data_IF_680986950536
#
_entry.id   IF_680986950536
#
_cell.length_a   1.000
_cell.length_b   1.000
_cell.length_c   1.000
_cell.angle_alpha   90.00
_cell.angle_beta   90.00
_cell.angle_gamma   90.00
#
_symmetry.space_group_name_H-M   'P 1'
#
loop_
_entity.id
_entity.type
_entity.pdbx_description
1 polymer ?
#
# COMPACT_ATOMS: atom_id res chain seq x y z
N UNK A 1 -32.52 3.28 1.99
CA UNK A 1 -31.53 3.37 2.20
C UNK A 1 -30.40 3.67 3.19
N UNK A 2 -30.17 4.04 4.28
CA UNK A 2 -29.86 3.73 5.73
C UNK A 2 -29.46 2.55 6.38
N UNK A 3 -29.89 1.56 5.86
CA UNK A 3 -30.28 0.03 6.32
C UNK A 3 -29.11 -0.30 5.35
N UNK A 4 -28.78 -0.32 4.10
CA UNK A 4 -28.05 -0.54 3.12
C UNK A 4 -26.65 0.11 3.47
N UNK A 5 -26.35 1.17 3.68
CA UNK A 5 -24.88 1.99 4.11
C UNK A 5 -24.67 0.91 5.38
N UNK A 6 -25.87 0.41 6.35
CA UNK A 6 -24.98 0.32 7.78
C UNK A 6 -24.43 -1.24 7.08
N UNK A 7 -25.65 -1.60 6.72
CA UNK A 7 -24.80 -3.29 5.95
C UNK A 7 -23.51 -3.20 5.23
N UNK A 8 -23.02 -2.36 4.73
CA UNK A 8 -21.86 -2.02 3.52
C UNK A 8 -20.59 -1.49 4.82
N UNK A 9 -21.01 -0.74 5.49
CA UNK A 9 -20.10 -0.22 6.81
C UNK A 9 -19.83 -1.36 7.49
N UNK A 10 -20.41 -2.73 8.07
CA UNK A 10 -20.30 -3.62 9.25
C UNK A 10 -19.48 -4.99 7.89
N UNK A 11 -19.65 -5.15 6.71
CA UNK A 11 -19.04 -5.85 5.53
C UNK A 11 -17.75 -5.52 5.50
N UNK A 12 -17.78 -3.99 5.58
CA UNK A 12 -16.07 -3.50 5.00
C UNK A 12 -15.35 -3.73 6.33
N UNK A 13 -16.24 -3.80 7.68
CA UNK A 13 -15.01 -3.63 8.87
C UNK A 13 -14.73 -5.73 9.03
N UNK A 14 -15.90 -6.08 8.86
CA UNK A 14 -15.87 -7.66 8.84
C UNK A 14 -14.26 -7.97 8.29
N UNK A 15 -14.35 -7.64 6.68
CA UNK A 15 -13.41 -7.72 5.55
C UNK A 15 -12.10 -7.21 5.91
N UNK A 16 -11.94 -6.44 6.79
CA UNK A 16 -10.71 -5.42 7.36
C UNK A 16 -10.01 -6.35 8.71
N UNK A 17 -10.91 -6.38 9.22
CA UNK A 17 -10.80 -7.65 10.49
C UNK A 17 -10.42 -8.93 9.84
N UNK A 18 -10.99 -9.77 9.02
CA UNK A 18 -10.45 -10.48 8.48
C UNK A 18 -9.05 -10.64 7.88
N UNK A 19 -9.22 -9.60 7.13
CA UNK A 19 -7.75 -9.29 6.39
C UNK A 19 -6.61 -9.06 7.20
N UNK A 20 -6.53 -8.40 8.48
CA UNK A 20 -5.79 -7.77 9.37
C UNK A 20 -5.66 -9.64 10.08
N UNK A 21 -6.47 -10.11 10.69
CA UNK A 21 -6.47 -11.26 11.61
C UNK A 21 -5.40 -12.37 10.53
N UNK A 22 -5.59 -12.44 9.04
CA UNK A 22 -4.74 -13.56 8.34
C UNK A 22 -3.07 -12.78 8.23
N UNK A 23 -3.09 -12.09 7.89
CA UNK A 23 -2.16 -11.69 7.98
C UNK A 23 -1.23 -11.92 9.34
N UNK A 24 -2.03 -10.95 10.16
CA UNK A 24 -1.69 -11.52 12.20
C UNK A 24 -0.62 -13.25 11.93
N UNK A 25 -1.66 -14.28 11.57
CA UNK A 25 -1.46 -15.37 11.49
C UNK A 25 -0.30 -15.94 10.75
N UNK A 26 -0.18 -15.19 9.14
CA UNK A 26 1.03 -15.13 8.60
C UNK A 26 1.80 -15.29 9.12
N UNK A 27 1.76 -13.63 9.65
CA UNK A 27 3.40 -13.48 10.48
C UNK A 27 4.04 -14.42 11.64
N UNK A 28 2.81 -14.37 12.41
CA UNK A 28 3.09 -15.47 13.31
C UNK A 28 3.86 -16.64 12.95
N UNK A 29 3.03 -17.38 11.95
CA UNK A 29 3.28 -18.14 11.12
C UNK A 29 4.85 -18.47 10.28
N UNK A 30 5.05 -17.65 9.56
CA UNK A 30 6.41 -17.35 9.18
C UNK A 30 7.68 -16.94 10.12
N UNK A 31 7.62 -17.02 11.77
CA UNK A 31 8.61 -16.92 12.54
C UNK A 31 9.11 -14.87 12.41
N UNK A 32 8.77 -13.95 11.57
CA UNK A 32 10.04 -13.31 11.10
C UNK A 32 9.07 -12.22 12.21
N UNK A 33 10.34 -12.27 12.91
CA UNK A 33 9.96 -10.84 13.87
C UNK A 33 8.92 -9.49 13.61
N UNK A 34 8.40 -8.93 14.51
CA UNK A 34 7.55 -7.93 13.93
C UNK A 34 8.14 -6.22 13.55
N UNK A 35 9.30 -5.94 14.28
CA UNK A 35 10.29 -4.82 14.13
C UNK A 35 10.65 -5.01 12.94
N UNK A 36 11.18 -6.27 12.67
CA UNK A 36 12.01 -6.65 10.94
C UNK A 36 10.80 -5.84 10.31
N UNK A 37 9.67 -6.77 9.76
CA UNK A 37 8.69 -6.28 8.94
C UNK A 37 7.99 -5.08 9.03
N UNK A 38 8.03 -4.17 10.13
CA UNK A 38 8.11 -2.46 9.91
C UNK A 38 9.25 -2.05 9.20
N UNK A 39 10.47 -2.45 9.43
CA UNK A 39 11.67 -1.91 8.84
C UNK A 39 11.62 -1.55 7.15
N UNK A 40 11.41 -3.58 6.99
CA UNK A 40 11.02 -3.74 5.46
C UNK A 40 9.56 -2.90 4.81
N UNK A 41 8.93 -2.79 5.65
CA UNK A 41 7.60 -1.62 5.39
C UNK A 41 8.01 -0.41 4.95
N UNK A 42 8.75 0.55 5.79
CA UNK A 42 9.55 1.99 5.90
C UNK A 42 10.36 1.65 4.57
N UNK A 43 11.49 0.64 4.85
CA UNK A 43 12.66 1.15 3.36
C UNK A 43 11.64 0.75 2.10
N UNK A 44 11.04 -0.60 1.80
CA UNK A 44 9.94 -0.63 0.61
C UNK A 44 9.27 0.42 0.20
N UNK A 45 8.76 0.98 1.18
CA UNK A 45 7.88 2.09 1.00
C UNK A 45 8.39 3.46 0.63
N UNK A 46 9.45 4.01 0.83
CA UNK A 46 10.32 5.23 0.48
C UNK A 46 10.93 4.46 -0.89
N UNK A 47 11.93 3.26 -1.03
CA UNK A 47 12.24 3.00 -2.48
C UNK A 47 10.98 2.70 -3.37
N UNK A 48 10.38 2.01 -3.31
CA UNK A 48 8.75 2.12 -4.24
C UNK A 48 8.43 3.09 -4.96
N UNK A 49 8.11 4.05 -3.57
CA UNK A 49 8.15 5.69 -4.12
C UNK A 49 8.98 6.00 -5.35
N UNK A 50 10.23 6.62 -4.56
CA UNK A 50 11.08 6.89 -5.54
C UNK A 50 11.59 6.14 -6.99
N UNK A 51 11.06 4.51 -6.87
CA UNK A 51 11.14 3.69 -8.30
C UNK A 51 10.14 4.17 -9.39
N UNK A 52 8.90 4.27 -8.71
CA UNK A 52 7.82 4.83 -9.26
C UNK A 52 7.86 6.17 -9.93
N UNK A 53 8.20 7.10 -9.07
CA UNK A 53 8.34 8.40 -9.38
C UNK A 53 9.36 8.87 -10.90
N UNK A 54 10.75 7.96 -10.48
CA UNK A 54 11.84 7.70 -11.96
C UNK A 54 10.70 6.94 -12.45
N UNK A 55 10.75 5.90 -12.45
CA UNK A 55 9.56 5.38 -13.80
C UNK A 55 8.88 6.16 -14.56
N UNK A 56 7.75 6.91 -13.48
CA UNK A 56 6.83 7.69 -14.59
C UNK A 56 7.77 9.05 -15.28
N UNK A 57 8.59 9.65 -14.90
CA UNK A 57 9.64 10.28 -15.55
C UNK A 57 10.52 9.79 -16.17
N UNK A 58 10.75 8.69 -16.64
CA UNK A 58 11.30 7.61 -17.66
C UNK A 58 10.36 7.32 -18.78
N UNK A 59 9.30 7.26 -18.50
CA UNK A 59 8.03 7.32 -19.55
C UNK A 59 7.23 7.96 -20.06
N UNK A 60 6.60 8.90 -19.07
CA UNK A 60 5.85 10.00 -19.55
C UNK A 60 6.56 11.03 -19.44
N UNK A 61 7.74 11.15 -19.25
CA UNK A 61 8.57 12.88 -19.21
C UNK A 61 8.01 13.61 -18.07
N UNK A 62 7.43 13.56 -16.82
CA UNK A 62 6.51 14.00 -16.36
C UNK A 62 7.35 13.91 -14.98
N UNK A 63 7.65 15.00 -13.81
CA UNK A 63 8.08 14.59 -12.48
C UNK A 63 6.60 14.53 -11.99
N UNK A 64 5.66 13.82 -11.19
CA UNK A 64 4.93 13.02 -10.76
C UNK A 64 5.13 12.18 -9.50
N UNK A 65 4.41 12.95 -8.35
CA UNK A 65 4.32 11.95 -6.66
C UNK A 65 3.47 10.70 -7.14
N UNK A 66 4.10 10.21 -6.99
CA UNK A 66 3.54 8.74 -6.10
C UNK A 66 3.10 7.82 -4.72
N UNK A 67 3.89 9.18 -4.15
CA UNK A 67 3.52 9.29 -2.52
C UNK A 67 1.66 8.27 -2.37
N UNK A 68 1.74 7.49 -0.97
CA UNK A 68 0.46 7.18 -0.64
C UNK A 68 -0.35 7.92 0.46
N UNK A 69 1.19 9.02 1.01
CA UNK A 69 0.33 9.69 2.07
C UNK A 69 0.63 11.08 2.18
N UNK A 70 0.13 11.84 3.09
CA UNK A 70 0.68 13.03 2.70
C UNK A 70 1.74 13.92 3.09
N UNK A 71 2.47 12.79 4.30
CA UNK A 71 4.22 13.89 4.52
C UNK A 71 5.11 12.39 4.28
N UNK A 72 6.09 13.07 3.64
CA UNK A 72 6.90 12.00 2.51
C UNK A 72 6.56 11.14 1.75
N UNK A 73 8.17 10.83 0.74
CA UNK A 73 7.66 9.67 -0.11
C UNK A 73 7.22 8.78 0.30
N UNK A 74 6.79 8.36 0.81
CA UNK A 74 6.51 6.84 1.04
C UNK A 74 4.81 6.21 0.51
N UNK A 75 5.12 5.19 -0.63
CA UNK A 75 4.31 4.59 -0.96
C UNK A 75 4.07 3.32 -0.20
N UNK A 76 2.57 3.29 0.43
CA UNK A 76 1.89 2.28 1.65
C UNK A 76 1.72 1.22 0.57
N UNK A 77 1.28 1.12 -0.35
CA UNK A 77 1.11 -0.50 -1.54
C UNK A 77 2.18 -0.97 -1.59
N UNK A 78 3.48 -0.27 -1.47
CA UNK A 78 4.71 -0.84 -2.17
C UNK A 78 5.16 -1.26 -0.44
N UNK A 79 5.40 -1.05 0.25
CA UNK A 79 5.84 -1.16 1.83
C UNK A 79 4.58 -2.65 2.11
N UNK A 80 3.08 -2.35 2.07
CA UNK A 80 2.81 -3.66 2.44
C UNK A 80 3.19 -4.89 1.71
N UNK A 81 2.67 -4.45 0.14
CA UNK A 81 3.24 -5.54 -0.87
C UNK A 81 4.55 -6.29 -0.26
N UNK A 82 5.56 -5.62 -0.01
CA UNK A 82 6.94 -6.08 0.38
C UNK A 82 6.77 -7.01 1.47
N UNK A 83 6.15 -6.68 2.79
CA UNK A 83 5.87 -7.59 3.90
C UNK A 83 4.80 -8.56 3.27
N UNK A 84 3.78 -8.53 2.47
CA UNK A 84 3.12 -9.63 2.43
C UNK A 84 4.20 -10.31 1.40
N UNK A 85 4.95 -10.34 0.58
CA UNK A 85 6.39 -11.30 -0.13
C UNK A 85 6.65 -11.49 0.61
N UNK A 86 7.65 -10.86 2.10
CA UNK A 86 8.17 -11.11 2.95
C UNK A 86 7.75 -12.55 3.62
N UNK A 87 6.57 -12.32 3.81
CA UNK A 87 5.70 -13.46 4.80
C UNK A 87 5.36 -14.69 4.38
N UNK A 88 4.64 -13.97 3.06
CA UNK A 88 4.10 -15.59 2.60
C UNK A 88 5.19 -16.01 1.42
N UNK A 89 5.98 -15.71 1.06
CA UNK A 89 6.99 -16.52 0.21
C UNK A 89 8.49 -16.78 0.92
N UNK A 90 8.22 -16.43 2.66
CA UNK A 90 9.23 -16.99 3.69
C UNK A 90 9.23 -18.43 3.37
N UNK A 91 10.64 -19.23 3.62
CA UNK A 91 11.00 -20.18 3.37
C UNK A 91 10.38 -21.31 1.61
N UNK A 92 10.79 -19.91 0.68
CA UNK A 92 11.21 -20.24 -0.38
C UNK A 92 12.05 -19.97 -1.24
N UNK A 93 13.13 -19.57 -0.67
CA UNK A 93 14.23 -19.42 -1.07
C UNK A 93 15.38 -19.68 -1.95
N UNK A 94 14.96 -21.26 -1.34
CA UNK A 94 15.60 -22.81 -2.16
C UNK A 94 14.72 -23.29 -3.12
N UNK A 95 13.17 -22.53 -3.61
CA UNK A 95 12.57 -23.53 -4.74
C UNK A 95 13.16 -22.90 -5.73
N UNK A 96 12.58 -23.56 -6.61
CA UNK A 96 12.66 -23.10 -8.51
C UNK A 96 12.77 -21.91 -8.39
N UNK A 97 13.28 -21.10 -8.99
CA UNK A 97 12.77 -19.63 -9.80
C UNK A 97 11.35 -19.86 -10.40
N UNK A 98 10.66 -20.83 -11.21
CA UNK A 98 9.63 -20.49 -11.68
C UNK A 98 8.78 -21.26 -10.55
N UNK A 99 8.67 -21.61 -9.54
CA UNK A 99 7.66 -21.66 -8.73
C UNK A 99 7.24 -20.66 -7.85
N UNK A 100 8.62 -19.96 -7.47
CA UNK A 100 8.75 -18.61 -6.66
C UNK A 100 8.01 -17.43 -7.23
N UNK A 101 8.18 -17.41 -9.23
CA UNK A 101 7.25 -16.52 -10.03
C UNK A 101 6.16 -16.76 -9.97
N UNK A 102 5.74 -18.13 -10.43
CA UNK A 102 4.12 -18.64 -10.32
C UNK A 102 3.39 -17.81 -9.29
N UNK A 103 4.15 -18.26 -8.19
CA UNK A 103 3.14 -17.72 -6.47
C UNK A 103 3.13 -16.63 -6.46
N UNK A 104 4.72 -15.61 -6.61
CA UNK A 104 4.62 -14.52 -6.56
C UNK A 104 3.40 -13.60 -7.45
N UNK A 105 3.35 -13.92 -8.91
CA UNK A 105 2.56 -13.57 -9.73
C UNK A 105 1.22 -13.43 -9.42
N UNK A 106 0.85 -14.48 -8.89
CA UNK A 106 -0.81 -14.76 -7.94
C UNK A 106 -1.19 -13.99 -6.72
N UNK A 107 0.22 -14.06 -6.21
CA UNK A 107 -0.38 -13.50 -4.93
C UNK A 107 -0.47 -11.81 -5.22
N UNK A 108 0.90 -11.13 -5.68
CA UNK A 108 0.79 -9.62 -6.10
C UNK A 108 -0.10 -9.66 -7.08
N UNK A 109 -0.82 -10.28 -8.15
CA UNK A 109 -2.18 -9.92 -9.06
C UNK A 109 -3.21 -9.85 -7.80
N UNK A 110 -3.32 -10.68 -6.56
CA UNK A 110 -4.39 -10.54 -5.59
C UNK A 110 -4.38 -9.47 -4.92
N UNK A 111 -2.68 -9.48 -4.39
CA UNK A 111 -2.95 -7.56 -3.50
C UNK A 111 -3.21 -6.41 -4.09
N UNK A 112 -2.51 -6.52 -5.49
CA UNK A 112 -3.06 -5.17 -6.28
C UNK A 112 -4.60 -5.09 -6.28
N UNK A 113 -5.19 -6.23 -6.54
CA UNK A 113 -6.64 -6.00 -7.06
C UNK A 113 -7.67 -5.59 -5.82
N UNK A 114 -6.81 -6.59 -4.11
CA UNK A 114 -7.56 -6.19 -3.52
C UNK A 114 -7.18 -4.69 -2.74
N UNK A 115 -5.83 -3.86 -3.25
CA UNK A 115 -5.86 -2.66 -3.04
C UNK A 115 -6.38 -1.61 -3.84
N UNK A 116 -7.11 -1.86 -4.96
CA UNK A 116 -7.72 -1.15 -5.86
C UNK A 116 -9.22 -1.39 -5.10
N UNK A 117 -9.58 -2.26 -4.80
CA UNK A 117 -11.21 -2.30 -4.40
C UNK A 117 -11.03 -1.93 -3.07
N UNK A 118 -9.94 -2.01 -1.89
CA UNK A 118 -10.17 -1.74 -0.65
C UNK A 118 -10.42 0.20 -0.82
N UNK A 119 -9.26 0.36 -1.79
CA UNK A 119 -9.36 2.02 -1.68
C UNK A 119 -10.83 2.92 -2.31
N UNK A 120 -11.24 1.81 -3.33
CA UNK A 120 -12.62 2.55 -3.96
C UNK A 120 -13.60 2.39 -3.23
N UNK A 121 -13.74 1.52 -1.91
CA UNK A 121 -14.68 0.83 -0.85
C UNK A 121 -14.75 1.95 0.60
N UNK A 122 -13.78 2.03 0.32
CA UNK A 122 -13.17 3.21 1.45
C UNK A 122 -12.92 4.59 1.44
N UNK A 123 -12.43 5.15 0.17
CA UNK A 123 -11.99 6.19 -0.08
C UNK A 123 -12.71 6.89 -1.08
N UNK A 124 -13.46 6.51 -1.52
CA UNK A 124 -14.43 6.58 -2.80
C UNK A 124 -13.45 6.96 -4.36
N UNK A 125 -12.01 6.21 -4.24
CA UNK A 125 -11.46 6.86 -5.33
C UNK A 125 -10.41 5.48 -5.63
N UNK A 126 -9.84 4.81 -6.57
CA UNK A 126 -8.86 4.77 -7.41
C UNK A 126 -7.89 4.92 -7.88
N UNK A 127 -6.07 4.36 -7.72
CA UNK A 127 -5.25 5.38 -8.00
C UNK A 127 -4.72 4.74 -9.74
N UNK A 128 -5.04 3.75 -10.02
CA UNK A 128 -5.06 2.92 -11.45
C UNK A 128 -6.23 2.13 -11.66
N UNK A 129 -6.09 2.21 -13.19
CA UNK A 129 -7.30 1.33 -13.76
C UNK A 129 -6.67 0.66 -15.19
N UNK A 130 -6.63 -0.15 -15.40
CA UNK A 130 -6.22 -1.03 -16.36
C UNK A 130 -7.40 -1.77 -17.05
N UNK A 131 -8.55 -0.96 -17.57
CA UNK A 131 -9.29 -1.23 -18.09
C UNK A 131 -9.57 -1.75 -19.31
N UNK A 132 -8.63 -0.28 -20.29
CA UNK A 132 -7.72 -0.14 -21.53
C UNK A 132 -7.09 -1.59 -21.81
N UNK A 133 -6.31 -2.46 -21.24
CA UNK A 133 -5.27 -3.38 -21.32
C UNK A 133 -6.16 -4.82 -21.31
N UNK A 134 -5.84 -5.59 -22.06
CA UNK A 134 -5.84 -6.73 -22.43
C UNK A 134 -5.75 -7.87 -21.25
N UNK A 135 -6.59 -8.70 -20.84
CA UNK A 135 -6.54 -9.70 -20.31
C UNK A 135 -6.14 -8.94 -18.37
N UNK A 136 -7.37 -7.56 -18.22
CA UNK A 136 -7.46 -7.38 -17.08
C UNK A 136 -8.45 -8.14 -16.24
N UNK A 137 -8.52 -7.99 -14.71
CA UNK A 137 -9.55 -8.47 -14.31
C UNK A 137 -9.87 -7.22 -13.57
N UNK A 138 -11.16 -6.90 -14.36
CA UNK A 138 -12.16 -5.46 -13.56
C UNK A 138 -11.07 -3.95 -13.30
N UNK A 139 -9.93 -4.27 -14.12
CA UNK A 139 -9.38 -2.99 -14.62
C UNK A 139 -8.29 -2.53 -13.44
N UNK A 140 -8.62 -3.67 -12.22
CA UNK A 140 -7.66 -3.58 -10.98
C UNK A 140 -6.28 -4.13 -11.22
N UNK A 141 -6.36 -5.10 -11.75
CA UNK A 141 -5.14 -5.80 -12.28
C UNK A 141 -5.15 -6.72 -13.57
N UNK A 142 -4.02 -6.88 -14.23
CA UNK A 142 -3.65 -7.65 -15.27
C UNK A 142 -2.69 -8.36 -15.25
N UNK A 143 -2.45 -9.75 -16.49
CA UNK A 143 -1.88 -10.50 -16.87
C UNK A 143 -0.45 -10.06 -16.76
N UNK A 144 0.14 -8.95 -17.00
CA UNK A 144 1.27 -8.28 -17.57
C UNK A 144 2.01 -8.01 -16.25
N UNK A 145 0.69 -6.80 -15.07
CA UNK A 145 1.04 -6.67 -13.85
C UNK A 145 1.59 -8.04 -13.24
N UNK A 146 0.77 -8.91 -13.18
CA UNK A 146 0.63 -10.56 -12.08
C UNK A 146 2.04 -10.89 -12.95
N UNK A 147 2.90 -10.65 -13.75
CA UNK A 147 4.11 -11.66 -14.43
C UNK A 147 5.03 -10.46 -13.54
N UNK A 148 4.96 -8.92 -13.71
CA UNK A 148 5.91 -8.30 -13.28
C UNK A 148 5.44 -8.47 -11.06
N UNK A 149 4.32 -9.11 -10.98
CA UNK A 149 4.84 -9.12 -9.16
C UNK A 149 5.25 -10.54 -9.35
N UNK A 150 5.52 -11.61 -10.35
CA UNK A 150 6.12 -12.77 -10.38
C UNK A 150 7.88 -12.51 -10.10
N UNK A 151 7.81 -11.45 -11.39
CA UNK A 151 9.51 -11.27 -11.42
C UNK A 151 9.84 -10.42 -10.14
N UNK A 152 9.80 -9.69 -9.70
CA UNK A 152 9.72 -8.91 -8.45
C UNK A 152 10.21 -9.70 -7.32
N UNK A 153 8.97 -10.86 -7.40
CA UNK A 153 9.11 -12.04 -5.85
C UNK A 153 10.25 -12.90 -6.28
N UNK A 154 11.24 -13.15 -7.10
CA UNK A 154 11.92 -13.56 -7.61
C UNK A 154 13.38 -13.02 -7.09
N UNK A 155 13.13 -11.72 -7.27
CA UNK A 155 14.42 -10.79 -7.39
C UNK A 155 14.22 -10.25 -6.15
N UNK A 156 12.93 -10.32 -5.30
CA UNK A 156 12.89 -9.74 -3.80
C UNK A 156 13.33 -10.95 -2.72
N UNK A 157 13.23 -12.27 -3.10
CA UNK A 157 13.26 -13.31 -2.13
C UNK A 157 14.84 -13.75 -2.31
N UNK A 158 15.34 -14.05 -3.80
CA UNK A 158 16.60 -14.76 -4.02
C UNK A 158 18.25 -13.06 -3.53
N UNK A 159 17.16 -11.81 -3.43
CA UNK A 159 18.72 -11.04 -3.27
C UNK A 159 18.52 -9.60 -2.16
N UNK A 160 17.12 -8.65 -2.78
CA UNK A 160 16.77 -8.13 -1.84
C UNK A 160 16.40 -8.04 -0.10
N UNK A 161 15.30 -8.97 0.15
CA UNK A 161 15.03 -9.40 1.25
C UNK A 161 16.33 -10.23 1.95
N UNK A 162 17.05 -11.05 1.73
CA UNK A 162 18.41 -11.40 2.48
C UNK A 162 19.50 -10.55 2.80
N UNK A 163 19.75 -9.24 1.89
CA UNK A 163 20.45 -8.41 1.95
C UNK A 163 20.12 -7.20 3.15
N UNK A 164 18.63 -7.12 2.87
CA UNK A 164 17.90 -6.14 3.75
C UNK A 164 17.73 -6.54 5.14
N UNK A 165 17.32 -8.03 5.32
CA UNK A 165 17.13 -8.27 6.26
C UNK A 165 18.46 -8.28 7.28
N UNK A 166 20.00 -8.56 6.51
CA UNK A 166 21.29 -8.81 7.20
C UNK A 166 21.69 -7.90 7.87
N UNK A 167 21.12 -6.56 6.75
CA UNK A 167 21.04 -4.69 7.59
C UNK A 167 20.79 -4.59 8.37
N UNK A 168 19.45 -4.71 8.47
CA UNK A 168 18.65 -4.61 9.57
C UNK A 168 19.17 -5.59 10.88
N UNK A 169 19.15 -6.46 10.93
CA UNK A 169 20.09 -7.62 11.99
C UNK A 169 20.99 -6.96 12.53
N UNK A 170 21.59 -5.98 11.96
CA UNK A 170 23.17 -5.28 12.10
C UNK A 170 23.09 -4.13 12.63
N UNK A 171 21.58 -3.67 12.84
CA UNK A 171 21.23 -2.02 13.90
C UNK A 171 21.28 -2.67 14.87
N UNK A 172 21.84 -1.64 15.75
CA UNK A 172 21.71 -1.85 17.59
C UNK A 172 20.08 -2.10 17.96
N UNK A 173 20.05 -2.97 18.65
CA UNK A 173 18.83 -3.44 19.36
C UNK A 173 17.80 -2.40 19.90
N UNK A 174 18.99 -1.87 20.88
CA UNK A 174 18.02 -1.03 21.68
C UNK A 174 17.55 0.74 21.10
N UNK A 175 18.13 1.25 19.90
CA UNK A 175 18.09 2.06 19.14
C UNK A 175 16.96 1.68 17.98
N UNK A 176 16.72 0.71 17.46
CA UNK A 176 16.18 -0.50 16.76
C UNK A 176 15.13 -0.40 17.40
N UNK A 177 14.36 -0.88 18.52
CA UNK A 177 12.79 -0.78 18.84
C UNK A 177 12.53 0.68 19.63
N UNK A 178 13.22 1.57 19.55
CA UNK A 178 12.77 3.13 19.74
C UNK A 178 12.82 3.66 18.58
N UNK A 179 13.36 3.27 17.45
CA UNK A 179 13.00 4.23 16.36
C UNK A 179 12.26 3.58 15.57
N UNK A 180 11.98 1.91 15.37
CA UNK A 180 11.46 1.13 14.59
C UNK A 180 9.74 1.13 15.75
N UNK A 181 9.34 2.09 16.83
CA UNK A 181 8.17 2.47 17.15
C UNK A 181 7.46 3.81 16.69
N UNK A 182 8.22 4.86 16.89
CA UNK A 182 8.73 6.11 16.33
C UNK A 182 8.21 6.32 14.88
N UNK A 183 9.00 5.19 14.47
CA UNK A 183 8.57 5.22 12.54
C UNK A 183 7.16 4.36 12.42
N UNK A 184 6.77 3.15 13.13
CA UNK A 184 5.24 2.77 12.96
C UNK A 184 4.08 4.06 13.63
N UNK A 185 4.77 4.79 14.65
CA UNK A 185 3.55 5.49 15.22
C UNK A 185 3.29 6.73 13.89
N UNK A 186 4.67 6.97 13.78
CA UNK A 186 4.75 8.26 12.49
C UNK A 186 3.91 7.86 11.21
N UNK A 187 4.04 6.75 10.77
CA UNK A 187 3.15 6.07 9.63
C UNK A 187 2.11 5.64 9.69
N UNK A 188 1.67 5.16 10.78
CA UNK A 188 -0.10 5.30 11.08
C UNK A 188 -0.78 6.32 11.20
N UNK A 189 -0.12 7.73 12.05
CA UNK A 189 -0.50 8.79 11.97
C UNK A 189 -0.81 9.78 10.76
N UNK A 190 0.45 9.69 9.67
CA UNK A 190 0.17 9.90 8.65
C UNK A 190 -0.96 8.93 7.60
N UNK A 191 -1.06 7.76 7.87
CA UNK A 191 -2.06 7.33 7.03
C UNK A 191 -3.50 7.48 7.38
N UNK A 192 -3.68 7.46 8.53
CA UNK A 192 -5.17 7.95 8.85
C UNK A 192 -5.53 9.80 8.53
N UNK A 193 -4.12 10.45 8.62
CA UNK A 193 -4.22 11.68 8.52
C UNK A 193 -4.68 11.92 6.86
N UNK A 194 -3.78 11.24 6.03
CA UNK A 194 -4.04 11.11 4.28
C UNK A 194 -5.47 10.50 4.60
N UNK A 195 -5.60 9.17 4.36
CA UNK A 195 -7.34 8.73 4.36
C UNK A 195 -8.49 9.97 4.50
N UNK A 196 -7.68 10.81 6.02
CA UNK A 196 -8.95 11.69 6.24
C UNK A 196 -9.28 12.55 5.26
N UNK A 197 -8.03 13.59 5.18
CA UNK A 197 -7.88 14.59 3.91
C UNK A 197 -8.26 13.73 2.61
N UNK A 198 -8.31 12.49 2.24
CA UNK A 198 -8.88 11.48 0.83
C UNK A 198 -10.31 11.76 0.71
N UNK A 199 -11.06 11.52 2.18
CA UNK A 199 -12.31 11.30 2.26
C UNK A 199 -12.89 12.52 2.22
N UNK A 200 -12.71 13.86 3.15
CA UNK A 200 -12.79 15.03 3.27
C UNK A 200 -12.74 15.54 1.69
N UNK A 201 -11.83 15.26 1.01
CA UNK A 201 -11.76 15.96 -0.31
C UNK A 201 -12.51 15.50 -1.58
N UNK A 202 -12.66 14.54 -1.15
CA UNK A 202 -14.26 13.40 -2.17
C UNK A 202 -15.35 14.05 -1.85
N UNK A 203 -15.68 14.40 -0.26
CA UNK A 203 -16.98 14.64 -0.07
C UNK A 203 -17.38 16.46 -0.54
N UNK A 204 -15.87 17.00 -0.23
CA UNK A 204 -16.09 18.56 -1.17
C UNK A 204 -16.13 18.57 -2.59
N UNK A 205 -15.99 17.74 -3.29
CA UNK A 205 -16.14 17.54 -4.56
C UNK A 205 -17.70 16.90 -4.96
N UNK A 206 -18.42 16.66 -4.05
CA UNK A 206 -19.79 15.90 -3.83
C UNK A 206 -20.45 17.33 -3.32
N UNK A 207 -20.08 18.23 -3.49
CA UNK A 207 -20.43 19.23 -2.48
C UNK A 207 -21.23 19.29 -1.14
N UNK A 208 -20.44 18.10 0.30
CA UNK A 208 -20.82 17.99 0.93
C UNK A 208 -20.24 18.93 1.74
N UNK A 209 -20.83 19.60 2.88
CA UNK A 209 -20.03 20.65 3.55
C UNK A 209 -19.47 20.16 5.00
N UNK A 210 -18.60 21.18 5.16
CA UNK A 210 -18.10 20.40 6.79
C UNK A 210 -19.16 20.48 8.13
N UNK A 211 -19.31 19.38 8.92
CA UNK A 211 -19.81 19.03 9.49
C UNK A 211 -19.42 18.66 11.01
N UNK A 212 -18.21 18.27 11.08
CA UNK A 212 -17.48 18.04 12.46
C UNK A 212 -16.27 19.01 12.61
N UNK A 213 -16.20 19.48 13.69
CA UNK A 213 -14.56 20.42 14.03
C UNK A 213 -13.58 19.47 12.89
N UNK A 214 -13.58 18.30 12.69
CA UNK A 214 -12.11 17.43 12.09
C UNK A 214 -12.23 17.93 10.83
N UNK A 215 -13.70 17.45 10.57
CA UNK A 215 -13.53 18.34 8.76
C UNK A 215 -13.55 19.87 8.45
N UNK A 216 -13.59 20.83 9.19
CA UNK A 216 -13.51 22.04 9.48
C UNK A 216 -11.63 22.35 9.53
N UNK A 217 -11.16 21.64 10.25
CA UNK A 217 -9.55 21.92 10.33
C UNK A 217 -8.67 21.31 9.14
N UNK A 218 -9.38 19.80 8.88
CA UNK A 218 -8.93 19.29 7.00
C UNK A 218 -8.98 20.23 6.36
N UNK A 219 -10.31 20.79 6.16
CA UNK A 219 -10.81 21.89 4.93
C UNK A 219 -9.91 23.16 5.05
N UNK A 220 -9.44 23.52 6.09
CA UNK A 220 -8.40 24.47 6.34
C UNK A 220 -6.98 24.00 6.15
N UNK A 221 -6.84 23.07 6.65
CA UNK A 221 -5.45 22.56 6.35
C UNK A 221 -4.98 21.80 5.20
N UNK A 222 -5.73 21.07 4.35
CA UNK A 222 -5.70 20.52 2.93
C UNK A 222 -6.16 21.07 2.33
N UNK A 223 -6.46 21.88 1.27
CA UNK A 223 -6.77 22.22 0.20
C UNK A 223 -6.93 21.49 -0.38
N UNK A 224 -7.54 21.03 -1.76
CA UNK A 224 -7.64 20.67 -2.62
C UNK A 224 -6.66 20.57 -3.65
N UNK A 225 -6.14 21.58 -4.33
CA UNK A 225 -4.82 22.16 -5.02
C UNK A 225 -3.65 21.32 -4.38
N UNK A 226 -3.54 20.86 -2.77
CA UNK A 226 -2.69 20.30 -2.40
C UNK A 226 -3.02 18.57 -2.33
N UNK A 227 -4.05 18.45 -1.98
CA UNK A 227 -4.50 17.10 -2.47
C UNK A 227 -4.60 15.87 -4.01
N UNK A 228 -4.90 16.74 -4.85
CA UNK A 228 -4.42 16.65 -6.30
C UNK A 228 -2.74 17.15 -6.34
N UNK A 229 -2.32 17.60 -6.31
CA UNK A 229 -0.60 17.47 -6.14
C UNK A 229 0.18 16.96 -5.67
N UNK A 230 -0.74 15.73 -4.70
CA UNK A 230 0.12 14.76 -4.11
C UNK A 230 -0.45 13.16 -5.15
N UNK A 231 -1.90 13.22 -5.08
CA UNK A 231 -2.15 12.40 -5.46
C UNK A 231 -2.83 12.27 -7.53
N UNK A 232 -2.02 13.24 -7.94
CA UNK A 232 -2.39 13.50 -9.68
C UNK A 232 -3.00 12.33 -10.39
N UNK A 233 -2.75 11.15 -9.84
CA UNK A 233 -3.76 10.28 -10.41
C UNK A 233 -5.05 9.56 -10.01
N UNK A 234 -5.27 10.24 -9.17
CA UNK A 234 -6.59 9.66 -7.87
C UNK A 234 -7.71 9.64 -9.03
N UNK A 235 -8.50 9.15 -9.34
CA UNK A 235 -9.44 9.10 -10.05
C UNK A 235 -10.70 8.58 -8.94
N UNK A 236 -12.07 9.59 -8.98
CA UNK A 236 -13.08 9.59 -8.31
C UNK A 236 -14.00 8.27 -8.82
N UNK A 237 -14.71 7.87 -7.83
CA UNK A 237 -15.98 6.11 -8.59
C UNK A 237 -16.87 6.76 -7.94
#
# INVERSE_FOLDING_TARGET
MRRLIKYRGLLIIGIFLLIVFTLCIMIKCSGIQLDKLIWVFMISALLGDVIETLYCRALEGIWMSRSSVLYGPFSIVWGIGAVVLTVVLSGLESKPVGVVFLIGAFIGGIYEYVCSWFTEITLGSIFWDYSWMPLNIGGRTNLLYMAFWGALSVIWVKWIYPKMSRFIDKLPVFHLKSVTRILAVFMICNAVLSAAALIRYTERKAGVAASTMIDQFIDENYEDSRIEKIWPNMMMK
#
